data_IF_850682476982
#
_entry.id   IF_850682476982
#
_cell.length_a   1.000
_cell.length_b   1.000
_cell.length_c   1.000
_cell.angle_alpha   90.00
_cell.angle_beta   90.00
_cell.angle_gamma   90.00
#
_symmetry.space_group_name_H-M   'P 1'
#
loop_
_entity.id
_entity.type
_entity.pdbx_description
1 polymer ?
#
# COMPACT_ATOMS: atom_id res chain seq x y z
N UNK A 1 4.71 -8.99 12.36
CA UNK A 1 4.21 -7.71 12.51
C UNK A 1 3.05 -8.39 11.90
N UNK A 2 1.61 -7.63 12.79
CA UNK A 2 0.09 -7.84 12.38
C UNK A 2 -0.07 -7.53 11.24
N UNK A 3 -0.66 -8.25 9.98
CA UNK A 3 -1.08 -8.17 8.86
C UNK A 3 -1.82 -6.61 8.53
N UNK A 4 -2.64 -6.35 9.58
CA UNK A 4 -3.25 -4.92 9.98
C UNK A 4 -2.16 -3.53 9.87
N UNK A 5 -1.19 -4.36 10.86
CA UNK A 5 -0.41 -3.05 11.03
C UNK A 5 0.62 -2.27 9.73
N UNK A 6 1.14 -3.79 9.12
CA UNK A 6 1.50 -3.73 7.93
C UNK A 6 0.57 -2.97 6.58
N UNK A 7 -0.28 -2.93 6.43
CA UNK A 7 -1.68 -2.76 5.87
C UNK A 7 -1.59 -1.00 6.27
N UNK A 8 -1.71 -0.87 7.37
CA UNK A 8 -2.15 0.47 7.83
C UNK A 8 -0.48 1.22 7.77
N UNK A 9 0.77 1.15 7.66
CA UNK A 9 1.64 1.60 7.50
C UNK A 9 1.55 1.91 5.79
N UNK A 10 1.25 1.23 5.19
CA UNK A 10 1.20 1.72 3.67
C UNK A 10 0.15 2.55 3.25
N UNK A 11 -0.95 2.39 3.96
CA UNK A 11 -1.76 3.68 3.98
C UNK A 11 -1.59 5.06 4.15
N UNK A 12 -0.53 4.96 5.63
CA UNK A 12 0.06 6.67 5.76
C UNK A 12 1.15 6.54 5.33
N UNK A 13 1.27 5.86 4.62
CA UNK A 13 2.97 6.18 3.23
C UNK A 13 2.48 6.55 1.99
N UNK A 14 1.36 5.69 1.37
CA UNK A 14 0.63 6.36 0.26
C UNK A 14 0.24 8.00 1.17
N UNK A 15 -0.96 8.13 1.58
CA UNK A 15 -1.29 9.46 1.75
C UNK A 15 -0.14 10.53 1.79
N UNK A 16 0.92 10.52 2.48
CA UNK A 16 2.48 11.24 2.90
C UNK A 16 2.99 11.17 1.80
N UNK A 17 2.94 10.24 0.50
CA UNK A 17 3.12 10.93 -0.78
C UNK A 17 2.36 11.36 -1.70
N UNK A 18 0.90 11.60 -1.49
CA UNK A 18 0.08 11.72 -2.14
C UNK A 18 0.12 13.33 -1.95
N UNK A 19 -0.05 14.04 -0.32
CA UNK A 19 -0.01 14.67 0.28
C UNK A 19 1.55 15.73 -0.15
N UNK A 20 2.47 15.25 -0.13
CA UNK A 20 3.36 15.85 -0.93
C UNK A 20 3.38 16.10 -2.34
N UNK A 21 2.89 15.19 -3.22
CA UNK A 21 2.46 15.47 -4.63
C UNK A 21 1.89 17.03 -5.12
N UNK A 22 0.69 16.97 -4.32
CA UNK A 22 -0.17 18.04 -4.08
C UNK A 22 0.74 19.56 -3.47
N UNK A 23 1.50 19.62 -2.98
CA UNK A 23 2.61 20.43 -2.12
C UNK A 23 3.56 20.88 -3.37
N UNK A 24 3.64 20.62 -4.26
CA UNK A 24 4.98 20.85 -4.78
C UNK A 24 5.21 20.87 -6.51
N UNK A 25 6.07 21.18 -7.21
CA UNK A 25 6.74 20.76 -8.04
C UNK A 25 6.92 19.16 -8.42
N UNK A 26 7.37 18.63 -9.02
CA UNK A 26 7.88 16.74 -9.28
C UNK A 26 6.18 15.92 -8.61
N UNK A 27 5.16 16.39 -8.73
CA UNK A 27 4.61 15.43 -8.57
C UNK A 27 3.78 14.19 -9.13
N UNK A 28 4.75 14.15 -10.67
CA UNK A 28 4.58 12.90 -11.46
C UNK A 28 5.40 11.89 -10.36
N UNK A 29 6.94 11.68 -10.25
CA UNK A 29 7.34 10.77 -9.39
C UNK A 29 7.15 10.75 -8.36
N UNK A 30 6.29 11.65 -7.61
CA UNK A 30 5.54 11.33 -6.29
C UNK A 30 4.57 10.03 -6.57
N UNK A 31 3.87 10.61 -7.34
CA UNK A 31 2.35 9.72 -7.71
C UNK A 31 2.82 8.37 -7.85
N UNK A 32 3.98 8.16 -8.73
CA UNK A 32 4.34 7.01 -9.61
C UNK A 32 4.84 6.15 -8.34
N UNK A 33 5.46 6.70 -7.10
CA UNK A 33 5.70 6.21 -5.80
C UNK A 33 4.52 5.53 -5.17
N UNK A 34 3.41 6.37 -5.20
CA UNK A 34 2.28 6.24 -4.25
C UNK A 34 1.58 5.15 -5.13
N UNK A 35 1.41 5.15 -6.43
CA UNK A 35 1.08 3.72 -6.72
C UNK A 35 1.88 2.45 -7.13
N UNK A 36 3.25 2.54 -6.40
CA UNK A 36 4.05 1.23 -6.12
C UNK A 36 3.42 0.79 -4.89
N UNK A 37 3.07 2.15 -3.81
CA UNK A 37 2.66 1.86 -2.56
C UNK A 37 1.47 0.70 -2.33
N UNK A 38 0.24 1.34 -3.52
CA UNK A 38 -0.73 0.69 -3.63
C UNK A 38 -0.81 -0.84 -3.89
N UNK A 39 0.14 -1.11 -5.11
CA UNK A 39 0.04 -2.49 -5.43
C UNK A 39 0.67 -3.23 -4.41
N UNK A 40 1.59 -2.67 -3.28
CA UNK A 40 2.16 -3.42 -2.29
C UNK A 40 1.10 -3.83 -1.52
N UNK A 41 0.46 -3.35 -1.20
CA UNK A 41 -0.58 -3.22 -0.29
C UNK A 41 -1.70 -4.28 -1.02
N UNK A 42 -1.77 -4.11 -2.13
CA UNK A 42 -2.78 -5.18 -2.76
C UNK A 42 -2.29 -6.33 -2.96
N UNK A 43 -0.93 -6.54 -2.85
CA UNK A 43 -0.24 -7.78 -3.07
C UNK A 43 -0.41 -8.59 -1.44
N UNK A 44 -0.04 -7.58 -0.76
CA UNK A 44 0.11 -8.36 0.72
C UNK A 44 -1.27 -8.88 1.15
N UNK A 45 -2.82 -8.19 0.77
CA UNK A 45 -3.98 -8.42 0.39
C UNK A 45 -4.43 -9.75 -0.15
N UNK A 46 -4.01 -9.96 -1.49
CA UNK A 46 -3.75 -11.28 -1.66
C UNK A 46 -3.37 -12.47 -1.29
N UNK A 47 -1.92 -12.21 -0.38
CA UNK A 47 -1.16 -13.16 0.03
C UNK A 47 -2.26 -13.39 1.65
N UNK A 48 -3.04 -12.52 2.35
CA UNK A 48 -3.95 -12.58 3.50
C UNK A 48 -5.04 -13.54 2.34
N UNK A 49 -5.60 -12.98 1.77
CA UNK A 49 -6.87 -13.90 0.89
C UNK A 49 -6.25 -15.25 0.30
N UNK A 50 -5.22 -15.78 -0.12
CA UNK A 50 -4.75 -17.00 -0.40
C UNK A 50 -4.02 -18.07 0.81
N UNK A 51 -4.10 -17.57 2.01
CA UNK A 51 -3.50 -17.89 3.13
C UNK A 51 -5.12 -18.16 3.68
N UNK A 52 -5.72 -17.56 3.37
CA UNK A 52 -7.77 -17.94 4.22
C UNK A 52 -8.26 -19.50 2.81
N UNK A 53 -7.51 -18.95 1.79
CA UNK A 53 -8.36 -19.79 0.53
C UNK A 53 -7.23 -21.52 0.74
N UNK A 54 -6.32 -21.54 1.36
CA UNK A 54 -5.32 -22.47 1.73
C UNK A 54 -5.48 -23.74 3.25
N UNK A 55 -6.61 -22.50 3.99
CA UNK A 55 -7.02 -23.22 5.38
C UNK A 55 -8.53 -23.91 4.73
N UNK A 56 -8.87 -24.72 4.04
CA UNK A 56 -10.08 -25.35 3.44
C UNK A 56 -10.01 -26.91 3.86
N UNK A 57 -10.14 -27.38 4.79
CA UNK A 57 -10.12 -28.97 5.08
C UNK A 57 -10.72 -29.81 3.92
#
# INVERSE_FOLDING_TARGET
>A
MSFHFQSACLCARYLCLVFAALSGKDALPLLLRAHDVLKQRQLLMQKKQAALSGEQP
#
